data_IF_416441683410
#
_entry.id   IF_416441683410
#
_cell.length_a   1.000
_cell.length_b   1.000
_cell.length_c   1.000
_cell.angle_alpha   90.00
_cell.angle_beta   90.00
_cell.angle_gamma   90.00
#
_symmetry.space_group_name_H-M   'P 1'
#
loop_
_entity.id
_entity.type
_entity.pdbx_description
1 polymer ?
#
# COMPACT_ATOMS: atom_id res chain seq x y z
N UNK A 1 14.11 -15.67 4.22
CA UNK A 1 14.95 -14.97 5.34
C UNK A 1 14.29 -14.91 6.68
N UNK A 2 14.88 -16.24 7.09
CA UNK A 2 14.43 -16.13 8.87
C UNK A 2 14.92 -15.32 9.80
N UNK A 3 15.05 -14.28 8.99
CA UNK A 3 15.72 -13.24 10.37
C UNK A 3 14.94 -12.85 11.66
N UNK A 4 14.83 -12.62 12.51
CA UNK A 4 13.79 -12.28 13.63
C UNK A 4 14.27 -10.63 13.39
N UNK A 5 14.93 -10.25 12.98
CA UNK A 5 14.87 -8.68 12.61
C UNK A 5 15.56 -8.25 11.90
N UNK A 6 15.11 -7.24 10.99
CA UNK A 6 16.11 -6.21 9.78
C UNK A 6 16.01 -4.95 9.48
N UNK A 7 16.64 -4.76 9.76
CA UNK A 7 17.06 -3.25 9.71
C UNK A 7 17.77 -2.61 8.54
N UNK A 8 16.95 -1.84 7.55
CA UNK A 8 17.07 -1.54 6.53
C UNK A 8 17.15 0.31 6.40
N UNK A 9 18.55 0.46 5.76
CA UNK A 9 19.08 1.74 6.21
C UNK A 9 19.46 2.13 4.38
N UNK A 10 20.35 2.88 4.44
CA UNK A 10 20.98 4.09 3.60
C UNK A 10 22.26 4.13 3.98
N UNK A 11 23.52 3.85 3.15
CA UNK A 11 24.83 4.76 3.33
C UNK A 11 24.92 6.07 3.18
N UNK A 12 24.11 6.91 2.08
CA UNK A 12 23.89 8.48 2.27
C UNK A 12 21.84 8.90 1.74
N UNK A 13 21.85 9.47 2.26
CA UNK A 13 20.91 10.49 1.64
C UNK A 13 21.27 11.19 0.44
N UNK A 14 20.42 11.68 -0.46
CA UNK A 14 20.89 12.87 -1.71
C UNK A 14 19.91 13.69 -2.07
N UNK A 15 20.26 15.09 -2.68
CA UNK A 15 19.44 15.96 -3.21
C UNK A 15 18.69 15.34 -4.76
N UNK A 16 17.99 15.63 -4.43
CA UNK A 16 16.39 15.51 -5.83
C UNK A 16 16.37 17.22 -6.29
N UNK A 17 16.54 17.61 -7.44
CA UNK A 17 16.43 18.56 -8.31
C UNK A 17 15.59 18.10 -9.67
N UNK A 18 14.21 18.96 -9.76
CA UNK A 18 13.16 18.65 -10.38
C UNK A 18 13.80 18.98 -11.61
N UNK A 19 14.19 20.81 -11.29
CA UNK A 19 14.11 21.59 -12.27
C UNK A 19 15.99 21.39 -12.48
N UNK A 20 16.37 21.89 -13.83
CA UNK A 20 18.01 22.18 -13.99
C UNK A 20 18.12 23.32 -12.91
N UNK A 21 19.06 23.44 -12.01
CA UNK A 21 19.79 24.50 -11.46
C UNK A 21 20.19 26.13 -12.37
N UNK A 22 19.62 26.93 -11.90
CA UNK A 22 20.04 28.22 -12.82
C UNK A 22 21.65 28.59 -12.70
N UNK A 23 22.64 29.13 -13.52
CA UNK A 23 24.12 29.74 -13.18
C UNK A 23 24.51 29.68 -11.85
N UNK A 24 23.49 30.98 -11.04
CA UNK A 24 23.57 31.67 -9.89
C UNK A 24 24.21 30.69 -8.94
N UNK A 25 23.20 29.39 -8.82
CA UNK A 25 22.76 28.22 -8.18
C UNK A 25 24.37 27.65 -8.05
N UNK A 26 25.26 27.85 -9.19
CA UNK A 26 26.69 26.99 -9.43
C UNK A 26 27.96 27.72 -8.94
N UNK A 27 28.92 26.87 -8.12
CA UNK A 27 29.46 27.86 -8.02
C UNK A 27 30.99 27.34 -9.01
N UNK A 28 31.76 28.07 -9.05
CA UNK A 28 32.68 27.69 -10.34
C UNK A 28 33.97 27.05 -9.64
N UNK A 29 35.34 27.02 -10.19
CA UNK A 29 36.40 26.55 -9.38
C UNK A 29 37.16 28.14 -8.84
N UNK A 30 36.82 29.15 -9.20
CA UNK A 30 37.73 30.34 -9.03
C UNK A 30 37.42 30.53 -7.16
N UNK A 31 36.30 30.16 -6.57
CA UNK A 31 36.25 30.37 -5.27
C UNK A 31 36.89 29.95 -4.66
N UNK A 32 37.43 28.59 -5.09
CA UNK A 32 38.39 27.61 -4.19
C UNK A 32 39.57 27.88 -4.13
N UNK A 33 40.56 27.87 -3.16
CA UNK A 33 42.02 28.41 -2.93
C UNK A 33 42.81 27.49 -2.04
N UNK A 34 43.76 26.85 -3.03
CA UNK A 34 44.76 25.79 -2.48
C UNK A 34 44.85 24.92 -4.00
N UNK A 35 45.69 23.37 -3.76
CA UNK A 35 45.66 22.95 -4.66
C UNK A 35 44.53 21.89 -4.65
N UNK A 36 43.82 21.80 -5.64
CA UNK A 36 42.32 21.20 -5.63
C UNK A 36 43.06 19.67 -5.96
N UNK A 37 42.64 18.85 -5.40
CA UNK A 37 42.73 17.42 -5.26
C UNK A 37 41.50 16.21 -5.73
N UNK A 38 40.48 16.99 -5.42
CA UNK A 38 39.26 16.08 -5.53
C UNK A 38 38.30 17.49 -6.13
N UNK A 39 37.51 17.11 -7.29
CA UNK A 39 36.64 18.07 -7.78
C UNK A 39 34.96 17.93 -7.74
N UNK A 40 34.19 17.56 -7.37
CA UNK A 40 32.77 16.98 -7.47
C UNK A 40 31.99 17.87 -7.34
N UNK A 41 30.77 17.88 -8.07
CA UNK A 41 29.34 18.19 -7.61
C UNK A 41 29.20 18.91 -6.18
N UNK A 42 29.15 18.05 -5.38
CA UNK A 42 28.48 18.31 -4.32
C UNK A 42 29.57 18.55 -3.26
N UNK A 43 31.56 18.47 -3.40
CA UNK A 43 32.46 18.68 -2.73
C UNK A 43 33.54 18.78 -3.72
N UNK A 44 34.66 19.18 -2.90
CA UNK A 44 35.98 19.18 -3.31
C UNK A 44 37.08 19.10 -2.16
N UNK A 45 38.37 18.53 -1.93
CA UNK A 45 39.00 18.37 -1.36
C UNK A 45 40.49 19.24 -1.53
N UNK A 46 40.57 20.02 -1.20
CA UNK A 46 41.86 20.22 -0.98
C UNK A 46 43.23 20.32 -0.16
N UNK A 47 44.40 20.98 -0.69
CA UNK A 47 45.44 20.85 0.10
C UNK A 47 46.10 22.29 0.88
N UNK A 48 46.34 22.55 1.95
CA UNK A 48 46.20 23.92 2.53
C UNK A 48 44.98 24.48 3.23
N UNK A 49 45.11 25.63 3.83
CA UNK A 49 44.30 26.12 4.36
C UNK A 49 43.13 27.24 2.94
N UNK A 50 42.32 27.25 2.98
CA UNK A 50 41.01 28.04 2.01
C UNK A 50 40.97 29.01 3.18
N UNK A 51 41.49 30.08 2.88
CA UNK A 51 40.80 31.26 3.08
C UNK A 51 39.86 31.62 2.52
N UNK A 52 38.62 32.12 3.63
CA UNK A 52 37.83 33.10 2.98
C UNK A 52 36.68 32.73 1.29
N UNK A 53 36.19 31.67 1.49
CA UNK A 53 35.42 31.35 -0.23
C UNK A 53 33.61 31.11 0.30
N UNK A 54 32.96 31.49 -0.88
CA UNK A 54 32.09 31.58 -1.18
C UNK A 54 31.29 29.97 -1.13
N UNK A 55 32.28 28.87 0.30
CA UNK A 55 31.86 27.87 0.43
C UNK A 55 32.48 27.51 1.78
N UNK A 56 31.08 25.98 2.60
CA UNK A 56 31.54 25.59 3.67
C UNK A 56 33.00 24.91 3.68
N UNK A 57 33.86 25.01 4.27
CA UNK A 57 35.12 24.20 5.09
C UNK A 57 35.05 23.61 5.94
N UNK A 58 35.50 22.43 5.74
CA UNK A 58 35.72 21.48 7.04
C UNK A 58 37.40 21.04 7.06
N UNK A 59 38.07 21.38 7.88
CA UNK A 59 39.16 20.37 8.20
C UNK A 59 39.12 19.01 8.55
N UNK A 60 40.28 18.39 7.68
CA UNK A 60 40.20 17.02 7.65
C UNK A 60 40.98 16.11 9.20
N UNK A 61 41.03 17.20 10.08
CA UNK A 61 41.82 16.85 11.26
C UNK A 61 41.11 15.62 11.83
N UNK A 62 40.20 15.29 12.16
CA UNK A 62 39.08 14.02 12.90
C UNK A 62 39.48 12.58 11.91
N UNK A 63 40.16 12.86 10.42
CA UNK A 63 40.44 11.75 9.75
C UNK A 63 42.14 11.66 9.87
N UNK A 64 42.80 12.68 10.47
CA UNK A 64 43.87 12.21 10.80
C UNK A 64 44.70 12.88 9.31
N UNK A 65 44.51 13.63 8.87
CA UNK A 65 44.21 14.96 7.66
C UNK A 65 44.43 15.68 7.12
N UNK A 66 45.66 16.64 8.84
CA UNK A 66 45.35 18.12 8.76
C UNK A 66 45.78 18.94 7.55
N UNK A 67 46.72 18.51 6.71
CA UNK A 67 47.01 19.13 5.72
C UNK A 67 45.60 19.37 4.79
N UNK A 68 45.09 19.01 5.24
CA UNK A 68 43.37 18.79 3.94
C UNK A 68 41.95 19.52 4.43
N UNK A 69 41.84 20.33 3.74
CA UNK A 69 40.37 20.75 3.80
C UNK A 69 39.20 19.73 2.57
N UNK A 70 38.02 20.08 3.51
CA UNK A 70 36.91 19.95 2.10
C UNK A 70 36.10 20.86 2.21
N UNK A 71 35.69 21.21 1.34
CA UNK A 71 34.94 21.95 0.69
C UNK A 71 33.62 21.59 -0.01
N UNK A 72 32.65 22.53 0.34
CA UNK A 72 31.28 22.00 0.11
C UNK A 72 30.21 23.39 -0.09
N UNK A 73 29.53 23.18 -1.23
CA UNK A 73 28.91 24.28 -1.85
C UNK A 73 27.61 24.73 -0.52
N UNK A 74 27.27 25.80 -0.63
CA UNK A 74 26.16 26.08 0.51
C UNK A 74 24.65 25.34 0.25
N UNK A 75 23.98 24.86 0.89
CA UNK A 75 22.38 24.73 0.77
C UNK A 75 22.23 23.26 -0.30
N UNK A 76 21.50 23.89 -1.57
CA UNK A 76 21.37 23.13 -2.46
C UNK A 76 22.20 23.10 -3.72
N UNK A 77 22.97 24.14 -3.43
CA UNK A 77 24.50 24.73 -4.98
C UNK A 77 24.96 23.81 -4.94
N UNK A 78 25.86 23.94 -5.94
CA UNK A 78 26.65 23.14 -6.44
C UNK A 78 27.69 23.52 -7.03
N UNK A 79 29.15 23.08 -7.12
CA UNK A 79 30.15 23.38 -7.92
C UNK A 79 29.85 22.55 -9.24
N UNK A 80 29.87 23.92 -10.25
CA UNK A 80 30.27 24.06 -11.88
C UNK A 80 31.21 22.45 -12.39
N UNK A 81 30.54 21.65 -13.33
CA UNK A 81 31.20 20.72 -14.30
C UNK A 81 30.34 20.60 -15.22
N UNK A 82 30.96 20.43 -16.38
CA UNK A 82 30.67 19.78 -17.48
C UNK A 82 29.78 18.37 -17.82
N UNK A 83 29.12 18.00 -18.26
CA UNK A 83 28.28 16.85 -18.74
C UNK A 83 27.70 16.16 -17.45
N UNK A 84 26.97 15.31 -17.79
CA UNK A 84 26.44 14.58 -16.64
C UNK A 84 24.49 15.18 -16.44
N UNK A 85 23.82 13.92 -16.41
CA UNK A 85 22.69 14.50 -15.17
C UNK A 85 22.91 15.09 -14.22
N UNK A 86 22.29 15.57 -13.26
CA UNK A 86 22.52 16.64 -12.36
C UNK A 86 21.10 16.70 -11.12
N UNK A 87 19.92 15.68 -11.34
CA UNK A 87 19.06 15.20 -10.53
C UNK A 87 19.03 14.77 -9.46
N UNK A 88 20.14 14.02 -9.46
CA UNK A 88 19.92 13.35 -8.02
C UNK A 88 21.96 13.53 -7.87
N UNK A 89 22.14 14.33 -7.06
CA UNK A 89 23.38 14.42 -6.10
C UNK A 89 23.62 13.79 -5.05
N UNK A 90 24.45 13.19 -4.44
CA UNK A 90 25.23 12.89 -2.58
C UNK A 90 26.45 14.05 -2.60
N UNK A 91 27.29 13.75 -1.22
CA UNK A 91 28.13 13.64 -1.52
C UNK A 91 28.45 14.82 -0.63
N UNK A 92 27.82 16.14 -0.25
CA UNK A 92 27.50 17.12 0.39
C UNK A 92 26.95 16.96 1.74
N UNK A 93 27.23 17.99 2.86
CA UNK A 93 26.50 18.91 4.00
C UNK A 93 25.44 18.49 4.19
N UNK A 94 24.41 18.93 3.46
CA UNK A 94 22.81 19.11 3.49
C UNK A 94 22.81 17.93 4.26
N UNK A 95 21.25 18.73 5.25
CA UNK A 95 20.39 17.05 5.79
C UNK A 95 19.89 16.10 4.84
N UNK A 96 19.43 16.55 3.37
CA UNK A 96 19.24 15.56 2.52
C UNK A 96 19.98 14.55 2.31
N UNK A 97 20.91 15.01 2.49
CA UNK A 97 23.26 14.07 1.97
C UNK A 97 22.77 13.46 3.09
N UNK A 98 23.10 14.10 4.42
CA UNK A 98 23.59 13.04 5.66
C UNK A 98 22.39 12.53 6.15
N UNK A 99 21.48 12.75 6.50
CA UNK A 99 20.04 12.05 7.10
C UNK A 99 19.76 10.98 6.66
N UNK A 100 19.92 9.56 7.01
CA UNK A 100 19.21 8.67 6.25
C UNK A 100 18.27 7.86 7.03
N UNK A 101 17.23 7.23 6.43
CA UNK A 101 15.77 6.50 7.25
C UNK A 101 16.56 4.94 7.64
N UNK A 102 15.98 4.35 9.23
CA UNK A 102 16.68 3.66 9.71
C UNK A 102 15.25 3.04 9.91
N UNK A 103 15.12 1.83 9.22
CA UNK A 103 13.64 1.19 9.13
C UNK A 103 13.94 0.01 9.58
N UNK A 104 13.43 -0.54 11.41
CA UNK A 104 13.35 -1.94 11.80
C UNK A 104 11.98 -2.78 11.47
N UNK A 105 12.31 -3.76 10.61
CA UNK A 105 11.34 -4.34 10.93
C UNK A 105 11.47 -6.07 11.79
N UNK A 106 10.30 -6.09 12.63
CA UNK A 106 10.56 -7.65 13.30
C UNK A 106 9.69 -8.64 12.62
N UNK A 107 10.23 -9.39 12.51
CA UNK A 107 9.57 -10.83 12.24
C UNK A 107 8.82 -11.33 13.49
N UNK A 108 7.83 -11.46 13.59
CA UNK A 108 7.09 -11.79 14.60
C UNK A 108 6.42 -13.51 14.60
N UNK A 109 6.49 -14.61 14.83
CA UNK A 109 6.30 -16.26 14.65
C UNK A 109 4.76 -16.09 15.36
N UNK A 110 3.71 -16.82 15.27
CA UNK A 110 2.69 -16.89 15.87
C UNK A 110 2.94 -17.88 17.38
N UNK A 111 1.97 -17.04 18.57
CA UNK A 111 2.63 -17.50 19.79
C UNK A 111 3.79 -16.28 20.75
N UNK A 112 4.51 -15.60 19.74
CA UNK A 112 5.37 -14.47 19.91
C UNK A 112 4.23 -12.91 20.62
N UNK A 113 5.01 -12.28 21.27
CA UNK A 113 4.37 -11.31 22.63
C UNK A 113 4.11 -10.16 21.13
N UNK A 114 2.89 -9.41 20.75
CA UNK A 114 2.85 -8.86 19.83
C UNK A 114 2.87 -9.52 18.36
N UNK A 115 2.85 -10.73 18.34
CA UNK A 115 2.41 -11.25 17.38
C UNK A 115 0.58 -11.12 16.65
N UNK A 116 0.36 -10.39 15.82
CA UNK A 116 -1.23 -10.54 15.08
C UNK A 116 -1.23 -11.13 13.90
N UNK A 117 -2.00 -12.19 13.95
CA UNK A 117 -2.49 -12.81 12.58
C UNK A 117 -3.25 -11.73 11.64
N UNK A 118 -2.86 -12.17 9.87
CA UNK A 118 -3.20 -11.08 9.08
C UNK A 118 -4.86 -11.68 9.08
N UNK A 119 -5.99 -11.01 9.38
CA UNK A 119 -6.89 -11.71 8.66
C UNK A 119 -7.94 -11.17 7.29
N UNK A 120 -8.88 -11.56 7.17
CA UNK A 120 -10.11 -10.99 6.37
C UNK A 120 -11.48 -10.68 6.95
N UNK A 121 -11.94 -9.87 6.64
CA UNK A 121 -13.32 -9.74 7.87
C UNK A 121 -14.21 -10.62 7.26
N UNK A 122 -15.51 -10.87 8.55
CA UNK A 122 -16.09 -11.82 8.36
C UNK A 122 -17.45 -11.30 7.35
N UNK A 123 -18.57 -11.96 6.84
CA UNK A 123 -19.82 -11.49 6.09
C UNK A 123 -20.89 -12.22 7.03
N UNK A 124 -21.32 -11.17 7.16
CA UNK A 124 -22.82 -11.82 8.08
C UNK A 124 -24.02 -10.92 7.04
N UNK A 125 -25.18 -12.25 6.49
CA UNK A 125 -26.13 -11.61 6.25
C UNK A 125 -27.03 -10.73 6.85
N UNK A 126 -27.74 -9.94 6.65
CA UNK A 126 -28.61 -8.98 7.80
C UNK A 126 -29.83 -9.41 6.96
N UNK A 127 -30.99 -9.65 8.24
CA UNK A 127 -32.25 -9.79 7.88
C UNK A 127 -32.60 -10.87 8.81
N UNK A 128 -33.39 -11.24 9.10
CA UNK A 128 -34.05 -13.15 9.34
C UNK A 128 -34.83 -13.40 8.33
N UNK A 129 -35.40 -12.75 7.11
CA UNK A 129 -36.54 -13.44 6.18
C UNK A 129 -35.35 -14.34 5.32
N UNK A 130 -35.71 -15.49 5.51
CA UNK A 130 -34.88 -16.62 4.30
C UNK A 130 -36.18 -16.83 3.67
N UNK A 131 -37.34 -16.17 2.95
CA UNK A 131 -37.99 -16.59 2.26
C UNK A 131 -38.30 -15.53 0.60
N UNK A 132 -37.83 -15.83 -0.78
CA UNK A 132 -37.75 -15.04 -1.77
C UNK A 132 -39.18 -15.35 -2.44
N UNK A 133 -39.59 -14.53 -2.69
CA UNK A 133 -41.00 -13.79 -3.40
C UNK A 133 -41.16 -13.69 -4.62
N UNK A 134 -39.84 -13.79 -5.14
CA UNK A 134 -39.84 -12.70 -6.33
C UNK A 134 -38.43 -12.70 -6.77
N UNK A 135 -38.66 -13.16 -8.38
CA UNK A 135 -37.29 -13.20 -9.16
C UNK A 135 -36.39 -12.40 -9.39
N UNK A 136 -36.56 -11.33 -8.84
CA UNK A 136 -35.34 -10.06 -8.46
C UNK A 136 -35.80 -10.02 -6.56
N UNK A 137 -34.46 -10.12 -6.28
CA UNK A 137 -34.75 -9.84 -4.74
C UNK A 137 -33.06 -9.03 -4.12
N UNK A 138 -32.98 -8.62 -2.88
CA UNK A 138 -32.51 -7.85 -2.46
C UNK A 138 -32.00 -8.32 -1.36
N UNK A 139 -30.66 -8.51 -1.45
CA UNK A 139 -29.60 -9.02 0.06
C UNK A 139 -28.71 -8.03 0.76
N UNK A 140 -28.42 -8.04 1.62
CA UNK A 140 -27.63 -7.06 2.52
C UNK A 140 -26.68 -7.86 2.89
N UNK A 141 -25.78 -7.35 2.99
CA UNK A 141 -24.55 -8.19 3.82
C UNK A 141 -23.68 -7.31 4.44
N UNK A 142 -23.23 -7.41 5.80
CA UNK A 142 -22.53 -6.85 6.63
C UNK A 142 -20.71 -7.15 6.83
N UNK A 143 -20.06 -6.12 6.32
CA UNK A 143 -18.30 -6.82 6.66
C UNK A 143 -18.43 -6.09 8.32
N UNK A 144 -18.00 -7.54 8.94
CA UNK A 144 -18.02 -7.08 10.62
C UNK A 144 -16.62 -6.28 10.67
N UNK A 145 -15.71 -6.91 10.41
CA UNK A 145 -14.28 -5.55 10.92
C UNK A 145 -14.10 -4.83 9.91
N UNK A 146 -13.75 -3.49 9.76
CA UNK A 146 -13.12 -2.69 9.20
C UNK A 146 -11.72 -3.22 8.48
N UNK A 147 -11.25 -2.89 7.30
CA UNK A 147 -10.38 -3.02 6.81
C UNK A 147 -9.27 -2.15 6.96
N UNK A 148 -7.73 -2.80 7.21
CA UNK A 148 -7.32 -2.00 7.49
C UNK A 148 -5.83 -2.25 8.20
N UNK A 149 -4.91 -2.50 8.72
CA UNK A 149 -3.46 -2.99 9.25
C UNK A 149 -3.66 -4.34 8.89
N UNK A 150 -3.84 -4.90 9.89
CA UNK A 150 -3.95 -6.57 9.66
C UNK A 150 -4.88 -7.58 9.36
N UNK A 151 -6.11 -6.61 9.07
CA UNK A 151 -7.42 -7.00 8.19
C UNK A 151 -7.64 -6.11 7.03
N UNK A 152 -7.13 -7.29 6.02
CA UNK A 152 -6.91 -7.65 4.61
C UNK A 152 -8.10 -7.65 3.99
N UNK A 153 -8.27 -6.52 3.02
CA UNK A 153 -9.81 -7.00 2.17
C UNK A 153 -9.87 -8.49 1.34
N UNK A 154 -11.18 -8.53 1.22
CA UNK A 154 -11.84 -10.16 1.40
C UNK A 154 -12.91 -9.89 -0.46
N UNK A 155 -12.51 -10.90 -1.33
CA UNK A 155 -13.46 -10.75 -2.13
C UNK A 155 -14.28 -12.19 -1.92
N UNK A 156 -15.37 -12.31 -1.64
CA UNK A 156 -16.71 -13.37 -2.30
C UNK A 156 -17.27 -13.50 -3.01
N UNK A 157 -17.52 -15.00 -3.68
CA UNK A 157 -18.54 -14.76 -4.72
C UNK A 157 -19.46 -15.46 -3.98
N UNK A 158 -20.65 -14.79 -4.56
CA UNK A 158 -22.42 -14.98 -3.91
C UNK A 158 -23.16 -15.32 -4.59
N UNK A 159 -23.67 -16.55 -4.47
CA UNK A 159 -24.92 -17.03 -5.07
C UNK A 159 -26.01 -18.01 -4.41
N UNK A 160 -27.23 -18.44 -5.07
CA UNK A 160 -28.29 -19.26 -4.70
C UNK A 160 -27.88 -20.65 -5.42
N UNK A 161 -27.84 -21.56 -4.77
CA UNK A 161 -27.41 -22.98 -4.87
C UNK A 161 -28.61 -23.78 -5.02
N UNK A 162 -28.93 -25.11 -5.43
CA UNK A 162 -29.60 -26.07 -5.37
C UNK A 162 -29.22 -26.89 -4.36
N UNK A 163 -29.92 -27.87 -3.67
CA UNK A 163 -29.43 -29.09 -2.78
C UNK A 163 -28.31 -29.83 -3.89
N UNK A 164 -28.10 -30.46 -4.88
CA UNK A 164 -27.15 -30.47 -6.05
C UNK A 164 -25.84 -29.42 -6.07
N UNK A 165 -26.03 -28.47 -5.93
CA UNK A 165 -24.83 -27.05 -5.73
C UNK A 165 -24.89 -26.52 -7.19
N UNK A 166 -26.15 -26.50 -7.95
CA UNK A 166 -26.12 -25.74 -9.38
C UNK A 166 -26.94 -24.90 -9.11
N UNK A 167 -25.92 -24.00 -9.35
CA UNK A 167 -26.55 -22.56 -9.13
C UNK A 167 -27.97 -22.02 -10.04
N UNK A 168 -28.86 -21.56 -8.94
CA UNK A 168 -29.87 -21.19 -9.22
C UNK A 168 -30.26 -19.83 -9.17
N UNK A 169 -29.34 -18.90 -9.20
CA UNK A 169 -28.72 -17.48 -9.25
C UNK A 169 -27.94 -16.93 -10.59
N UNK A 170 -27.66 -15.42 -10.53
CA UNK A 170 -26.71 -15.17 -10.99
C UNK A 170 -25.93 -15.04 -9.78
N UNK A 171 -24.25 -14.75 -10.28
CA UNK A 171 -23.21 -14.64 -9.24
C UNK A 171 -22.77 -13.52 -8.58
N UNK A 172 -22.34 -13.16 -7.83
CA UNK A 172 -21.94 -11.51 -7.91
C UNK A 172 -20.30 -11.66 -6.89
N UNK A 173 -19.86 -10.80 -7.42
CA UNK A 173 -18.79 -10.61 -6.38
C UNK A 173 -19.01 -9.08 -5.67
N UNK A 174 -18.51 -9.90 -4.05
CA UNK A 174 -19.12 -9.17 -2.89
C UNK A 174 -17.86 -8.72 -2.49
N UNK A 175 -17.24 -7.44 -2.51
CA UNK A 175 -15.75 -6.98 -2.41
C UNK A 175 -16.10 -6.44 -1.06
N UNK A 176 -15.07 -7.18 0.45
CA UNK A 176 -15.29 -6.55 1.56
C UNK A 176 -13.82 -5.88 1.60
N UNK A 177 -13.89 -4.49 1.54
CA UNK A 177 -12.90 -3.58 1.74
C UNK A 177 -12.81 -2.40 2.47
N UNK A 178 -14.06 -2.02 2.87
CA UNK A 178 -14.70 -0.87 3.62
C UNK A 178 -13.76 -0.28 5.01
N UNK A 179 -12.93 0.71 5.17
CA UNK A 179 -12.19 1.08 6.28
C UNK A 179 -13.29 1.61 7.62
N UNK A 180 -14.56 1.73 7.32
CA UNK A 180 -15.17 2.66 8.38
C UNK A 180 -15.47 2.27 9.53
N UNK A 181 -14.98 2.83 10.58
CA UNK A 181 -15.17 2.49 12.26
C UNK A 181 -16.94 2.22 12.11
N UNK A 182 -17.78 2.65 11.90
CA UNK A 182 -19.25 2.83 12.06
C UNK A 182 -19.84 1.53 11.46
N UNK A 183 -20.60 1.01 11.86
CA UNK A 183 -21.00 -0.19 11.54
C UNK A 183 -22.12 -0.05 10.35
N UNK A 184 -23.25 0.81 10.31
CA UNK A 184 -23.86 1.35 9.32
C UNK A 184 -23.11 1.70 7.67
N UNK A 185 -21.93 1.81 8.33
CA UNK A 185 -21.05 2.19 6.54
C UNK A 185 -20.81 0.90 6.34
N UNK A 186 -20.79 -0.20 6.95
CA UNK A 186 -20.25 -1.59 6.29
C UNK A 186 -20.91 -2.09 5.89
N UNK A 187 -22.41 -2.06 5.60
CA UNK A 187 -23.33 -2.46 4.57
C UNK A 187 -23.44 -2.50 3.22
N UNK A 188 -23.44 -3.81 2.91
CA UNK A 188 -23.30 -3.95 1.01
C UNK A 188 -24.35 -4.63 0.66
N UNK A 189 -24.87 -3.89 -0.91
CA UNK A 189 -25.85 -4.41 -1.23
C UNK A 189 -26.29 -4.97 -2.45
N UNK A 190 -26.36 -6.31 -2.43
CA UNK A 190 -26.74 -7.24 -3.83
C UNK A 190 -28.25 -7.20 -4.62
N UNK A 191 -28.67 -7.16 -5.37
CA UNK A 191 -29.63 -7.90 -6.01
C UNK A 191 -29.47 -8.34 -7.00
N UNK A 192 -30.02 -10.06 -6.38
CA UNK A 192 -29.82 -11.48 -7.04
C UNK A 192 -31.16 -11.17 -8.35
N UNK A 193 -31.13 -12.34 -9.06
CA UNK A 193 -31.86 -12.55 -10.46
C UNK A 193 -31.89 -14.16 -10.47
N UNK A 194 -33.00 -14.79 -9.99
CA UNK A 194 -33.20 -15.97 -10.22
C UNK A 194 -33.26 -16.59 -12.12
N UNK A 195 -32.64 -17.75 -12.08
CA UNK A 195 -31.83 -18.18 -13.27
C UNK A 195 -33.32 -18.99 -14.06
N UNK A 196 -34.07 -19.50 -13.40
CA UNK A 196 -34.83 -20.53 -13.87
C UNK A 196 -36.72 -20.02 -13.32
N UNK A 197 -37.33 -21.26 -13.34
CA UNK A 197 -39.43 -21.07 -13.05
C UNK A 197 -39.23 -22.01 -12.41
N UNK A 198 -40.60 -22.63 -11.52
CA UNK A 198 -40.96 -23.68 -11.53
C UNK A 198 -40.10 -24.33 -10.07
N UNK A 199 -39.89 -23.57 -9.23
CA UNK A 199 -38.87 -23.94 -7.85
C UNK A 199 -40.18 -24.48 -6.68
N UNK A 200 -39.71 -25.82 -6.15
CA UNK A 200 -40.34 -26.30 -5.04
C UNK A 200 -40.30 -25.68 -3.99
N UNK A 201 -41.38 -25.24 -3.69
CA UNK A 201 -41.68 -24.44 -2.47
C UNK A 201 -41.55 -25.44 -1.12
N UNK A 202 -41.40 -26.53 -0.87
CA UNK A 202 -40.98 -27.74 -0.13
C UNK A 202 -39.47 -27.66 -0.25
N UNK A 203 -38.64 -27.32 -1.12
CA UNK A 203 -37.01 -27.50 -1.15
C UNK A 203 -36.64 -26.57 -0.74
N UNK A 204 -35.15 -26.49 -0.07
CA UNK A 204 -34.12 -25.70 0.25
C UNK A 204 -33.22 -25.61 -0.59
N UNK A 205 -33.05 -24.20 -0.68
CA UNK A 205 -32.28 -23.51 -1.43
C UNK A 205 -30.94 -22.76 -0.56
N UNK A 206 -29.99 -22.79 -1.15
CA UNK A 206 -28.63 -22.27 -0.28
C UNK A 206 -28.07 -20.68 -0.64
N UNK A 207 -28.06 -20.09 -0.44
CA UNK A 207 -27.33 -18.93 -0.24
C UNK A 207 -25.70 -18.93 0.05
N UNK A 208 -24.71 -19.38 -0.87
CA UNK A 208 -23.57 -19.56 -0.76
C UNK A 208 -22.81 -18.36 -0.97
N UNK A 209 -21.74 -18.25 -0.49
CA UNK A 209 -20.39 -17.46 0.16
C UNK A 209 -18.91 -18.30 -0.63
N UNK A 210 -18.00 -18.07 -1.54
CA UNK A 210 -16.74 -18.55 -1.21
C UNK A 210 -15.91 -17.54 -1.23
N UNK A 211 -14.63 -17.48 -0.38
CA UNK A 211 -13.63 -16.85 -0.72
C UNK A 211 -13.17 -16.93 -2.11
N UNK A 212 -12.66 -15.89 -3.21
CA UNK A 212 -12.34 -15.82 -4.71
C UNK A 212 -10.96 -16.29 -4.37
N UNK A 213 -10.31 -15.81 -3.83
CA UNK A 213 -8.92 -16.64 -3.47
C UNK A 213 -8.69 -17.72 -3.03
N UNK A 214 -9.46 -18.10 -1.99
CA UNK A 214 -9.07 -19.24 -1.75
C UNK A 214 -9.75 -20.52 -1.50
N UNK A 215 -11.34 -20.19 -2.24
CA UNK A 215 -11.77 -21.08 -3.13
C UNK A 215 -12.98 -21.83 -1.67
N UNK A 216 -12.60 -21.30 -0.93
CA UNK A 216 -13.53 -22.45 0.35
C UNK A 216 -14.88 -21.26 0.91
N UNK A 217 -15.46 -22.16 0.94
CA UNK A 217 -16.34 -21.73 1.72
C UNK A 217 -17.04 -20.94 2.73
N UNK A 218 -16.97 -19.67 2.78
CA UNK A 218 -17.46 -18.60 3.84
C UNK A 218 -18.14 -19.29 4.90
N UNK A 219 -19.62 -19.25 3.48
CA UNK A 219 -21.01 -19.51 4.84
C UNK A 219 -21.99 -20.02 3.50
N UNK A 220 -22.89 -20.86 4.18
CA UNK A 220 -23.98 -21.47 3.24
C UNK A 220 -24.93 -21.26 4.45
N UNK A 221 -26.57 -20.84 3.60
CA UNK A 221 -27.71 -19.61 4.46
C UNK A 221 -28.52 -20.50 3.65
N UNK A 222 -29.91 -21.44 4.30
CA UNK A 222 -30.59 -21.76 3.99
C UNK A 222 -31.95 -20.33 3.58
N UNK A 223 -32.76 -20.93 2.37
CA UNK A 223 -33.58 -20.64 1.91
C UNK A 223 -34.38 -21.05 1.14
N UNK A 224 -36.35 -20.37 1.04
CA UNK A 224 -37.17 -21.08 0.57
C UNK A 224 -37.58 -20.40 -0.60
N UNK A 225 -37.99 -20.41 -1.89
CA UNK A 225 -38.59 -19.80 -2.86
C UNK A 225 -39.84 -20.30 -2.85
N UNK A 226 -40.67 -19.14 -2.69
CA UNK A 226 -42.39 -19.33 -3.34
C UNK A 226 -42.55 -18.28 -3.87
N UNK A 227 -42.25 -18.21 -5.03
CA UNK A 227 -42.88 -17.47 -6.40
C UNK A 227 -44.18 -18.12 -6.36
N UNK A 228 -45.01 -17.13 -6.45
CA UNK A 228 -46.73 -17.13 -6.90
C UNK A 228 -46.09 -16.81 -8.55
N UNK A 229 -46.52 -17.68 -9.56
CA UNK A 229 -46.56 -17.77 -10.80
C UNK A 229 -47.90 -17.69 -10.80
N UNK A 230 -48.85 -15.91 -11.12
CA UNK A 230 -49.84 -16.59 -11.80
C UNK A 230 -49.94 -16.35 -13.29
N UNK A 231 -50.70 -17.60 -13.83
CA UNK A 231 -50.82 -17.69 -14.80
C UNK A 231 -52.21 -17.05 -16.01
N UNK A 232 -51.12 -15.85 -15.73
CA UNK A 232 -51.92 -14.40 -16.49
C UNK A 232 -52.41 -14.91 -18.03
N UNK A 233 -52.32 -16.19 -18.14
CA UNK A 233 -52.64 -16.74 -19.65
C UNK A 233 -53.59 -17.97 -19.62
N UNK A 234 -54.87 -17.87 -18.78
CA UNK A 234 -55.96 -18.75 -19.15
C UNK A 234 -56.61 -18.34 -19.86
N UNK A 235 -56.88 -18.55 -21.22
CA UNK A 235 -57.85 -18.77 -22.07
C UNK A 235 -57.87 -20.45 -22.59
#
# INVERSE_FOLDING_TARGET
LNAATVLITSDHGFLYTRAPLEEYEKNGKEILRGEILEYKRRHAVLRGQANETDAVLLPLDALSRPELCAAFPHGCMRFRMQGGSSAYLHGGISLQEMVVPLVRYQNRRAGQKGYTAITKPDIELLGENRKISNNLFTLNFYQKQPCGGKVQPRTARVRLEDAAGHPISDEHRLLCDLTAQENNQRVLRITFRLLGSGYDRNAEYWLVLRDEDEKTEIRRIAFRIDILFEDMFGI
#
